data_IF_647473404092
#
_entry.id   IF_647473404092
#
_cell.length_a   1.000
_cell.length_b   1.000
_cell.length_c   1.000
_cell.angle_alpha   90.00
_cell.angle_beta   90.00
_cell.angle_gamma   90.00
#
_symmetry.space_group_name_H-M   'P 1'
#
loop_
_entity.id
_entity.type
_entity.pdbx_description
1 polymer ?
#
# COMPACT_ATOMS: atom_id res chain seq x y z
N UNK A 1 13.64 -1.66 10.35
CA UNK A 1 14.84 -2.24 11.38
C UNK A 1 15.23 -3.53 10.41
N UNK A 2 15.68 -3.78 9.08
CA UNK A 2 16.32 -4.49 8.40
C UNK A 2 17.89 -4.28 8.34
N UNK A 3 18.71 -5.55 8.97
CA UNK A 3 20.00 -5.59 8.78
C UNK A 3 20.45 -6.61 7.72
N UNK A 4 21.16 -5.98 6.71
CA UNK A 4 21.59 -7.39 5.83
C UNK A 4 23.40 -7.38 6.04
N UNK A 5 23.83 -8.58 6.31
CA UNK A 5 25.72 -8.98 6.76
C UNK A 5 25.62 -9.99 5.20
N UNK A 6 26.44 -9.48 4.68
CA UNK A 6 27.67 -10.52 3.94
C UNK A 6 29.06 -10.69 4.70
N UNK A 7 29.41 -11.78 4.80
CA UNK A 7 30.68 -12.38 5.20
C UNK A 7 30.98 -12.37 3.50
N UNK A 8 32.36 -12.67 3.54
CA UNK A 8 33.32 -12.44 2.41
C UNK A 8 32.98 -11.90 0.81
N UNK A 9 32.51 -10.55 0.95
CA UNK A 9 32.53 -9.55 0.18
C UNK A 9 34.01 -9.31 -0.61
N UNK A 10 33.93 -9.43 -2.09
CA UNK A 10 35.40 -9.37 -2.62
C UNK A 10 35.71 -7.32 -2.36
N UNK A 11 37.09 -7.21 -1.84
CA UNK A 11 37.58 -5.83 -2.09
C UNK A 11 37.25 -5.01 -2.91
N UNK A 12 37.28 -6.22 -4.42
CA UNK A 12 36.99 -5.25 -5.71
C UNK A 12 36.01 -4.48 -5.91
N UNK A 13 34.92 -4.82 -5.19
CA UNK A 13 33.38 -4.95 -5.47
C UNK A 13 32.76 -3.72 -4.60
N UNK A 14 34.05 -2.99 -3.44
CA UNK A 14 33.88 -2.17 -3.14
C UNK A 14 33.83 -0.20 -3.72
N UNK A 15 33.22 0.65 -3.29
CA UNK A 15 33.27 1.65 -4.30
C UNK A 15 34.55 2.09 -3.48
N UNK A 16 34.99 3.33 -4.33
CA UNK A 16 36.51 3.30 -4.31
C UNK A 16 37.05 4.08 -2.87
N UNK A 17 36.09 5.12 -2.14
CA UNK A 17 35.93 5.54 -1.04
C UNK A 17 36.41 4.35 0.20
N UNK A 18 35.83 3.37 -0.34
CA UNK A 18 36.18 2.20 1.45
C UNK A 18 37.36 1.27 0.67
N UNK A 19 37.77 1.76 -0.50
CA UNK A 19 39.02 0.29 -0.93
C UNK A 19 40.00 0.75 -0.42
N UNK A 20 40.42 2.35 -0.25
CA UNK A 20 41.63 3.13 0.04
C UNK A 20 41.95 2.07 1.02
N UNK A 21 43.13 1.63 1.36
CA UNK A 21 44.56 0.84 2.03
C UNK A 21 43.89 -0.64 2.12
N UNK A 22 42.97 -1.00 1.13
CA UNK A 22 42.69 -2.70 1.11
C UNK A 22 43.17 -3.25 -0.43
N UNK A 23 44.03 -4.64 -0.11
CA UNK A 23 44.89 -5.25 -1.15
C UNK A 23 43.14 -5.70 -2.16
N UNK A 24 43.58 -5.46 -3.40
CA UNK A 24 42.35 -5.97 -4.08
C UNK A 24 41.83 -7.33 -4.20
N UNK A 25 42.59 -8.20 -3.83
CA UNK A 25 42.39 -9.76 -3.34
C UNK A 25 41.86 -9.90 -1.99
N UNK A 26 41.85 -8.54 -1.12
CA UNK A 26 41.07 -9.22 -0.28
C UNK A 26 39.67 -9.44 0.15
N UNK A 27 38.89 -9.94 1.25
CA UNK A 27 37.88 -10.21 1.67
C UNK A 27 37.53 -9.10 3.03
N UNK A 28 36.57 -8.90 2.99
CA UNK A 28 35.59 -7.69 3.72
C UNK A 28 34.09 -8.08 3.98
N UNK A 29 34.55 -8.10 5.44
CA UNK A 29 32.87 -8.01 6.55
C UNK A 29 32.17 -6.76 5.76
N UNK A 30 30.56 -6.93 5.27
CA UNK A 30 30.51 -5.69 4.74
C UNK A 30 29.04 -5.97 6.13
N UNK A 31 28.74 -4.41 6.24
CA UNK A 31 27.50 -4.83 6.85
C UNK A 31 26.48 -3.96 6.47
N UNK A 32 25.25 -4.02 6.02
CA UNK A 32 24.39 -2.70 5.83
C UNK A 32 23.32 -2.35 6.74
N UNK A 33 23.36 -1.51 7.40
CA UNK A 33 22.38 -0.50 7.84
C UNK A 33 21.53 0.26 7.55
N UNK A 34 20.30 -0.17 6.75
CA UNK A 34 19.15 0.93 6.10
C UNK A 34 18.25 1.71 7.35
N UNK A 35 18.96 2.72 7.90
CA UNK A 35 17.75 3.66 8.81
C UNK A 35 16.73 3.47 7.90
N UNK A 36 15.88 3.73 8.76
CA UNK A 36 13.82 4.03 8.12
C UNK A 36 14.16 4.76 7.89
N UNK A 37 14.25 5.27 6.51
CA UNK A 37 13.85 6.42 5.61
C UNK A 37 12.35 6.16 5.60
N UNK A 38 11.52 7.28 6.23
CA UNK A 38 9.78 7.08 6.13
C UNK A 38 9.79 7.05 4.27
N UNK A 39 9.13 6.17 3.71
CA UNK A 39 8.72 5.97 2.38
C UNK A 39 8.50 7.83 1.85
N UNK A 40 9.49 7.94 0.78
CA UNK A 40 9.33 9.20 0.56
C UNK A 40 7.98 9.72 -0.51
N UNK A 41 7.22 8.37 -0.04
CA UNK A 41 5.98 8.18 -0.62
C UNK A 41 4.87 10.02 -0.22
N UNK A 42 4.89 11.00 -0.63
CA UNK A 42 3.81 11.97 -0.45
C UNK A 42 2.39 11.65 -0.02
N UNK A 43 2.52 11.31 1.51
CA UNK A 43 1.56 11.17 2.50
C UNK A 43 -0.03 11.83 2.16
N UNK A 44 -0.61 11.57 0.69
CA UNK A 44 -1.73 11.94 0.55
C UNK A 44 -2.86 10.78 0.56
N UNK A 45 -2.26 9.66 0.88
CA UNK A 45 -3.24 8.37 0.65
C UNK A 45 -3.08 7.44 1.75
N UNK A 46 -2.31 7.98 2.89
CA UNK A 46 -2.28 7.53 4.29
C UNK A 46 -3.85 6.92 5.19
N UNK A 47 -4.38 8.01 4.34
CA UNK A 47 -5.93 8.02 4.78
C UNK A 47 -7.01 6.98 4.47
N UNK A 48 -6.44 6.29 3.28
CA UNK A 48 -6.62 5.04 2.59
C UNK A 48 -6.68 3.79 3.02
N UNK A 49 -5.11 3.87 3.55
CA UNK A 49 -4.62 3.03 3.38
C UNK A 49 -4.48 2.55 4.87
N UNK A 50 -4.75 3.46 5.64
CA UNK A 50 -5.16 2.99 7.64
C UNK A 50 -6.74 2.73 7.31
N UNK A 51 -7.42 2.95 6.72
CA UNK A 51 -9.07 2.59 6.36
C UNK A 51 -9.47 1.15 5.89
N UNK A 52 -8.14 1.00 4.25
CA UNK A 52 -7.43 -0.54 4.64
C UNK A 52 -7.39 -1.87 5.15
N UNK A 53 -6.34 -0.98 6.09
CA UNK A 53 -5.56 -2.10 7.35
C UNK A 53 -6.50 -1.99 8.37
N UNK A 54 -7.70 -1.49 8.71
CA UNK A 54 -8.82 -1.61 9.38
C UNK A 54 -9.76 -2.52 8.82
N UNK A 55 -8.84 -3.83 9.41
CA UNK A 55 -9.86 -5.24 8.99
C UNK A 55 -11.60 -4.42 9.64
N UNK A 56 -12.70 -4.69 8.42
CA UNK A 56 -14.23 -4.10 9.08
C UNK A 56 -14.22 -5.53 9.64
N UNK A 57 -15.07 -4.99 11.13
CA UNK A 57 -15.29 -5.95 12.83
C UNK A 57 -16.48 -6.91 11.80
N UNK A 58 -15.96 -8.42 11.75
CA UNK A 58 -16.25 -9.02 10.96
C UNK A 58 -18.47 -8.91 11.69
N UNK A 59 -19.15 -8.32 11.16
CA UNK A 59 -20.50 -8.49 11.37
C UNK A 59 -20.95 -9.47 11.73
N UNK A 60 -21.88 -9.90 12.73
CA UNK A 60 -22.88 -11.10 13.42
C UNK A 60 -23.46 -11.36 11.96
N UNK A 61 -24.56 -12.14 11.37
CA UNK A 61 -25.53 -12.21 10.32
C UNK A 61 -26.77 -11.36 11.11
N UNK A 62 -27.14 -11.29 12.32
CA UNK A 62 -27.94 -10.44 12.72
C UNK A 62 -27.75 -8.89 12.78
N UNK A 63 -26.56 -8.50 13.14
CA UNK A 63 -26.07 -6.99 13.27
C UNK A 63 -25.80 -6.49 11.77
N UNK A 64 -25.92 -7.62 10.33
CA UNK A 64 -25.51 -7.25 9.55
C UNK A 64 -27.12 -7.10 8.35
N UNK A 65 -28.36 -7.90 9.27
CA UNK A 65 -29.86 -8.03 8.75
C UNK A 65 -30.07 -6.39 9.59
N UNK A 66 -29.34 -6.05 10.39
CA UNK A 66 -30.29 -4.85 11.32
C UNK A 66 -29.83 -3.63 10.91
N UNK A 67 -28.43 -3.48 10.45
CA UNK A 67 -27.49 -2.54 9.79
C UNK A 67 -27.90 -2.33 8.09
N UNK A 68 -28.61 -3.12 7.54
CA UNK A 68 -29.65 -2.82 6.17
C UNK A 68 -30.98 -3.03 6.14
N UNK A 69 -31.68 -2.97 7.08
CA UNK A 69 -33.07 -2.51 7.32
C UNK A 69 -32.69 -1.34 8.49
N UNK A 70 -32.10 -0.67 8.56
CA UNK A 70 -31.90 0.79 9.37
C UNK A 70 -31.15 2.06 7.84
N UNK A 71 -30.48 0.86 7.16
CA UNK A 71 -30.00 1.54 5.96
C UNK A 71 -31.62 1.80 4.78
N UNK A 72 -32.46 0.91 4.78
CA UNK A 72 -33.50 0.68 3.94
C UNK A 72 -34.09 2.23 4.53
N UNK A 73 -34.11 2.31 5.62
CA UNK A 73 -35.24 3.69 6.30
C UNK A 73 -34.91 4.35 5.86
N UNK A 74 -33.56 4.87 5.84
CA UNK A 74 -32.70 5.93 6.29
C UNK A 74 -32.33 6.78 4.50
N UNK A 75 -32.32 5.63 3.71
CA UNK A 75 -31.79 5.98 2.34
C UNK A 75 -33.08 6.05 1.63
N UNK A 76 -33.14 7.71 1.43
CA UNK A 76 -34.52 8.16 1.01
C UNK A 76 -34.22 7.98 -0.99
N UNK A 77 -32.61 8.03 -1.19
CA UNK A 77 -32.27 7.93 -3.08
C UNK A 77 -33.09 6.95 -3.47
N UNK A 78 -34.09 6.33 -3.57
CA UNK A 78 -34.81 5.26 -4.46
C UNK A 78 -34.45 6.17 -5.80
N UNK A 79 -33.50 6.08 -6.58
CA UNK A 79 -33.88 6.07 -7.91
C UNK A 79 -34.58 5.05 -8.66
N UNK A 80 -35.60 5.07 -9.64
CA UNK A 80 -36.14 4.50 -10.75
C UNK A 80 -34.56 3.54 -11.47
N UNK A 81 -35.17 2.44 -11.82
CA UNK A 81 -34.44 1.38 -12.51
C UNK A 81 -33.94 2.42 -13.70
N UNK A 82 -34.84 2.49 -14.14
CA UNK A 82 -34.70 3.43 -16.00
C UNK A 82 -33.59 4.56 -15.55
N UNK A 83 -33.51 5.34 -14.43
CA UNK A 83 -32.63 5.97 -14.47
C UNK A 83 -31.46 5.86 -14.02
N UNK A 84 -31.30 5.11 -12.83
CA UNK A 84 -30.18 4.43 -12.80
C UNK A 84 -29.57 3.51 -13.84
N UNK A 85 -29.89 3.32 -14.55
CA UNK A 85 -29.29 2.34 -15.91
C UNK A 85 -29.17 3.83 -16.68
N UNK A 86 -29.62 4.73 -17.01
CA UNK A 86 -29.20 5.79 -18.15
C UNK A 86 -28.18 6.82 -17.48
N UNK A 87 -27.31 6.71 -15.97
CA UNK A 87 -26.36 7.46 -15.58
C UNK A 87 -24.92 6.21 -15.56
N UNK A 88 -25.59 4.66 -15.54
CA UNK A 88 -24.20 4.07 -15.57
C UNK A 88 -24.18 4.02 -17.38
N UNK A 89 -24.63 4.09 -18.24
CA UNK A 89 -24.93 4.18 -19.75
C UNK A 89 -23.57 5.40 -20.07
N UNK A 90 -24.34 6.83 -19.58
CA UNK A 90 -23.71 7.72 -19.65
C UNK A 90 -22.24 7.70 -19.12
N UNK A 91 -21.90 7.36 -17.93
CA UNK A 91 -20.47 7.11 -16.80
C UNK A 91 -19.71 6.22 -18.27
N UNK A 92 -20.42 5.22 -18.72
CA UNK A 92 -19.60 4.03 -19.60
C UNK A 92 -19.16 5.06 -21.02
N UNK A 93 -20.48 5.61 -21.36
CA UNK A 93 -19.84 6.43 -22.41
C UNK A 93 -18.60 7.27 -22.56
N UNK A 94 -18.50 8.05 -21.29
CA UNK A 94 -17.73 8.96 -20.85
C UNK A 94 -15.88 8.19 -20.91
N UNK A 95 -16.37 6.92 -20.52
CA UNK A 95 -14.88 6.46 -20.86
C UNK A 95 -14.46 5.52 -21.50
N UNK A 96 -15.50 5.10 -22.86
CA UNK A 96 -15.23 4.62 -24.02
C UNK A 96 -14.79 5.56 -25.28
N UNK A 97 -14.70 6.94 -24.57
CA UNK A 97 -14.69 8.14 -25.84
C UNK A 97 -12.81 8.26 -25.09
#
# INVERSE_FOLDING_TARGET
MNKVVREHYPASKLPQDLREGLDEQATVRVVVEVEDIPPLYDDTLSGFAAEMDARPRSMTAREAIDAMAEYRKTNIRRVPVEEAVARIRELRDEWED
#
